data_IF_615727852430
#
_entry.id   IF_615727852430
#
_cell.length_a   1.000
_cell.length_b   1.000
_cell.length_c   1.000
_cell.angle_alpha   90.00
_cell.angle_beta   90.00
_cell.angle_gamma   90.00
#
_symmetry.space_group_name_H-M   'P 1'
#
loop_
_entity.id
_entity.type
_entity.pdbx_description
1 polymer ?
#
# COMPACT_ATOMS: atom_id res chain seq x y z
N UNK A 1 10.52 0.96 -27.42
CA UNK A 1 10.07 -0.80 -27.13
C UNK A 1 9.12 -0.63 -25.81
N UNK A 2 7.88 -0.43 -25.32
CA UNK A 2 7.15 -0.56 -24.40
C UNK A 2 6.96 -1.67 -23.93
N UNK A 3 7.99 -2.44 -22.74
CA UNK A 3 8.05 -3.58 -21.86
C UNK A 3 6.86 -3.11 -20.75
N UNK A 4 6.11 -2.87 -20.92
CA UNK A 4 4.77 -2.71 -20.55
C UNK A 4 4.24 -4.00 -19.84
N UNK A 5 4.46 -4.75 -18.32
CA UNK A 5 4.31 -5.68 -17.81
C UNK A 5 2.13 -6.00 -18.00
N UNK A 6 2.16 -7.02 -18.86
CA UNK A 6 0.28 -6.82 -19.04
C UNK A 6 -0.01 -7.65 -18.00
N UNK A 7 0.55 -7.40 -16.82
CA UNK A 7 -0.26 -8.57 -15.80
C UNK A 7 0.08 -7.29 -14.03
N UNK A 8 0.11 -6.50 -14.54
CA UNK A 8 0.39 -5.83 -13.09
C UNK A 8 -0.41 -5.89 -12.01
N UNK A 9 0.08 -6.25 -10.70
CA UNK A 9 -1.12 -7.20 -9.91
C UNK A 9 -2.46 -5.92 -9.31
N UNK A 10 -3.53 -6.38 -8.93
CA UNK A 10 -4.38 -5.26 -8.25
C UNK A 10 -3.90 -4.32 -7.25
N UNK A 11 -2.85 -5.05 -6.52
CA UNK A 11 -2.50 -4.11 -5.63
C UNK A 11 -1.20 -4.56 -5.04
N UNK A 12 -0.40 -3.66 -4.42
CA UNK A 12 1.10 -3.76 -4.31
C UNK A 12 1.07 -5.15 -3.11
N UNK A 13 2.35 -6.07 -3.13
CA UNK A 13 2.52 -6.85 -1.95
C UNK A 13 3.61 -6.45 -1.04
N UNK A 14 4.34 -5.54 -1.28
CA UNK A 14 5.33 -5.01 -0.30
C UNK A 14 5.41 -3.45 -0.57
N UNK A 15 5.97 -2.81 0.22
CA UNK A 15 6.63 -1.57 0.88
C UNK A 15 8.25 -1.96 1.38
N UNK A 16 8.93 -0.90 0.34
CA UNK A 16 10.18 -0.48 0.17
C UNK A 16 10.80 0.11 0.34
N UNK A 17 12.52 0.12 1.48
CA UNK A 17 13.03 1.28 1.70
C UNK A 17 14.30 0.96 0.65
N UNK A 18 14.74 1.57 -0.23
CA UNK A 18 15.51 1.35 -1.16
C UNK A 18 16.97 2.79 -1.61
N UNK A 19 17.63 2.16 -1.68
CA UNK A 19 18.81 3.34 -2.65
C UNK A 19 18.52 3.43 -3.75
N UNK A 20 18.24 4.41 -4.05
CA UNK A 20 18.28 4.69 -5.34
C UNK A 20 19.32 5.29 -6.14
N UNK A 21 19.98 4.76 -7.09
CA UNK A 21 21.14 5.53 -7.56
C UNK A 21 20.80 6.25 -8.72
N UNK A 22 20.05 6.57 -9.48
CA UNK A 22 19.59 7.03 -10.80
C UNK A 22 20.35 7.38 -11.08
N UNK A 23 20.73 9.20 -10.17
CA UNK A 23 21.90 10.44 -10.37
C UNK A 23 22.96 9.81 -10.30
N UNK A 24 23.27 8.75 -9.49
CA UNK A 24 25.00 8.85 -8.72
C UNK A 24 25.10 9.71 -7.34
N UNK A 25 23.24 9.83 -6.77
CA UNK A 25 23.60 10.82 -5.51
C UNK A 25 23.19 9.21 -4.37
N UNK A 26 23.10 8.13 -4.60
CA UNK A 26 22.37 7.56 -3.87
C UNK A 26 21.54 7.60 -2.62
N UNK A 27 20.42 8.47 -3.02
CA UNK A 27 19.57 8.80 -2.41
C UNK A 27 18.14 7.91 -1.91
N UNK A 28 17.91 7.77 -0.82
CA UNK A 28 16.24 6.80 -0.16
C UNK A 28 15.72 6.92 -0.32
N UNK A 29 14.94 5.59 -0.99
CA UNK A 29 13.46 6.22 -1.50
C UNK A 29 12.41 5.26 -0.62
N UNK A 30 11.29 5.42 -0.48
CA UNK A 30 10.37 4.41 -0.39
C UNK A 30 9.41 4.31 -1.40
N UNK A 31 9.21 3.38 -2.00
CA UNK A 31 8.06 3.04 -2.64
C UNK A 31 7.13 1.61 -2.71
N UNK A 32 6.46 1.64 -3.05
CA UNK A 32 5.21 0.29 -3.24
C UNK A 32 5.56 -0.53 -4.53
N UNK A 33 5.86 -2.07 -3.98
CA UNK A 33 6.55 -2.71 -5.13
C UNK A 33 5.47 -3.71 -4.98
N UNK A 34 5.76 -5.31 -5.92
CA UNK A 34 5.56 -6.42 -6.39
C UNK A 34 6.05 -7.48 -6.49
N UNK A 35 6.58 -8.31 -6.56
CA UNK A 35 7.57 -9.79 -6.62
C UNK A 35 6.90 -10.40 -7.94
N UNK A 36 7.67 -10.67 -8.53
CA UNK A 36 7.60 -11.37 -10.19
C UNK A 36 9.30 -12.44 -10.09
N UNK A 37 8.66 -13.25 -9.97
CA UNK A 37 10.07 -14.29 -10.76
C UNK A 37 11.11 -14.12 -9.23
N UNK A 38 10.82 -13.71 -8.10
CA UNK A 38 12.23 -13.31 -7.27
C UNK A 38 12.63 -12.05 -7.30
N UNK A 39 12.36 -10.97 -8.19
CA UNK A 39 12.45 -9.25 -8.36
C UNK A 39 11.22 -8.70 -7.97
N UNK A 40 11.94 -7.81 -7.33
CA UNK A 40 10.67 -6.54 -6.85
C UNK A 40 10.31 -5.94 -8.42
N UNK A 41 9.67 -5.47 -8.54
CA UNK A 41 9.23 -4.43 -9.30
C UNK A 41 7.99 -3.43 -8.79
N UNK A 42 8.51 -2.09 -9.37
CA UNK A 42 7.94 -0.57 -8.95
C UNK A 42 6.82 -0.79 -9.44
N UNK A 43 5.52 -0.58 -8.13
CA UNK A 43 4.05 -1.01 -8.68
C UNK A 43 3.13 0.16 -9.41
N UNK A 44 3.34 1.69 -9.45
CA UNK A 44 3.41 2.56 -9.90
C UNK A 44 3.88 2.33 -11.96
N UNK A 45 5.21 1.99 -11.67
CA UNK A 45 5.22 2.17 -13.08
C UNK A 45 5.64 0.93 -13.87
N UNK A 46 5.84 -0.10 -12.96
CA UNK A 46 5.59 -1.89 -13.27
C UNK A 46 7.36 -2.26 -13.89
N UNK A 47 8.23 -1.26 -14.09
CA UNK A 47 9.64 -1.10 -14.02
C UNK A 47 10.76 -1.87 -12.85
N UNK A 48 11.50 -2.62 -13.16
CA UNK A 48 12.72 -3.21 -12.01
C UNK A 48 12.46 -2.20 -11.21
N UNK A 49 12.75 -2.81 -9.79
CA UNK A 49 13.41 -1.66 -8.94
C UNK A 49 14.64 -1.50 -9.13
N UNK A 50 15.21 -2.21 -8.59
CA UNK A 50 16.92 -2.15 -9.56
C UNK A 50 17.54 -1.86 -10.71
N UNK A 51 17.27 -0.71 -11.26
CA UNK A 51 17.43 -0.52 -12.72
C UNK A 51 19.34 0.41 -12.64
N UNK A 52 20.04 0.59 -12.02
CA UNK A 52 21.09 1.51 -11.67
C UNK A 52 22.05 0.55 -10.70
N UNK A 53 23.66 0.60 -11.44
CA UNK A 53 24.26 0.05 -10.45
C UNK A 53 24.56 0.79 -9.27
N UNK A 54 24.65 0.55 -8.33
CA UNK A 54 24.78 1.28 -6.98
C UNK A 54 22.99 1.21 -6.05
N UNK A 55 21.99 0.73 -6.80
CA UNK A 55 20.81 0.22 -5.97
C UNK A 55 20.45 -0.68 -5.11
N UNK A 56 19.68 -0.26 -3.92
CA UNK A 56 20.11 -1.50 -3.42
C UNK A 56 18.60 -1.23 -2.28
N UNK A 57 17.86 -3.02 -2.30
CA UNK A 57 16.97 -2.57 -1.14
C UNK A 57 17.28 -2.98 -0.14
N UNK A 58 17.30 -2.13 1.00
CA UNK A 58 17.92 -2.33 2.57
C UNK A 58 16.86 -2.60 3.44
N UNK A 59 15.55 -2.62 3.09
CA UNK A 59 14.45 -3.06 3.53
C UNK A 59 13.69 -3.20 2.96
N UNK A 60 12.39 -4.58 3.33
CA UNK A 60 11.11 -4.92 2.16
C UNK A 60 10.15 -5.45 3.69
N UNK A 61 9.06 -4.62 3.77
CA UNK A 61 7.74 -4.74 4.51
C UNK A 61 6.53 -5.61 3.52
N UNK A 62 6.92 -6.86 3.82
CA UNK A 62 5.33 -7.57 3.19
C UNK A 62 4.03 -6.94 3.36
N UNK A 63 3.08 -6.65 2.76
CA UNK A 63 1.74 -6.17 2.94
C UNK A 63 0.51 -7.35 2.93
N UNK A 64 0.22 -7.60 3.76
CA UNK A 64 -0.47 -8.24 3.83
C UNK A 64 -2.45 -7.85 3.30
N UNK A 65 -2.76 -7.52 2.77
CA UNK A 65 -4.34 -7.31 2.53
C UNK A 65 -4.71 -8.51 2.98
N UNK A 66 -6.08 -8.67 4.19
CA UNK A 66 -6.09 -10.00 4.60
C UNK A 66 -7.67 -10.01 3.62
N UNK A 67 -7.25 -11.16 3.06
CA UNK A 67 -8.52 -11.52 1.58
C UNK A 67 -10.16 -12.00 2.28
N UNK A 68 -9.93 -12.13 3.44
CA UNK A 68 -11.19 -12.43 4.35
C UNK A 68 -11.11 -12.34 5.80
N UNK A 69 -12.62 -11.74 5.66
CA UNK A 69 -13.08 -11.27 6.91
C UNK A 69 -13.05 -12.12 7.77
N UNK A 70 -12.53 -11.62 8.60
CA UNK A 70 -12.25 -12.22 10.34
C UNK A 70 -13.33 -12.74 11.31
N UNK A 71 -14.58 -12.21 10.90
CA UNK A 71 -15.60 -12.68 11.46
C UNK A 71 -16.56 -13.73 10.53
N UNK A 72 -16.78 -13.47 9.24
CA UNK A 72 -17.74 -14.42 8.48
C UNK A 72 -16.97 -14.98 7.65
N UNK A 73 -15.96 -14.69 7.07
CA UNK A 73 -15.41 -15.41 5.95
C UNK A 73 -15.33 -14.75 5.10
N UNK A 74 -15.92 -13.87 4.55
CA UNK A 74 -16.39 -13.52 3.24
C UNK A 74 -15.21 -12.54 2.59
N UNK A 75 -14.96 -13.40 1.47
CA UNK A 75 -13.96 -12.15 0.59
C UNK A 75 -14.33 -10.94 0.23
N UNK A 76 -13.29 -10.03 0.04
CA UNK A 76 -13.76 -8.42 -0.13
C UNK A 76 -12.73 -7.94 0.44
N UNK A 77 -13.22 -6.21 0.37
CA UNK A 77 -12.39 -5.23 0.69
C UNK A 77 -12.98 -5.41 2.11
N UNK A 78 -11.87 -5.24 2.66
CA UNK A 78 -12.07 -5.35 4.30
C UNK A 78 -11.63 -3.99 4.76
N UNK A 79 -12.29 -3.77 6.14
CA UNK A 79 -12.23 -2.40 6.83
C UNK A 79 -11.18 -3.00 8.03
N UNK A 80 -10.11 -2.35 8.44
CA UNK A 80 -9.35 -2.92 9.46
C UNK A 80 -10.68 -2.13 11.16
N UNK A 81 -11.05 -3.04 11.83
CA UNK A 81 -11.17 -2.61 12.82
C UNK A 81 -10.62 -2.91 14.79
N UNK A 82 -10.78 -2.65 15.41
CA UNK A 82 -10.02 -3.40 17.09
C UNK A 82 -10.03 -4.89 16.85
N UNK A 83 -10.71 -5.75 16.63
CA UNK A 83 -11.02 -7.12 16.59
C UNK A 83 -10.13 -7.72 15.50
N UNK A 84 -10.23 -7.03 14.54
CA UNK A 84 -9.34 -7.71 13.07
C UNK A 84 -10.26 -6.81 11.52
N UNK A 85 -9.66 -7.01 10.69
CA UNK A 85 -10.42 -6.94 9.51
C UNK A 85 -11.36 -7.45 9.38
N UNK A 86 -12.32 -6.99 8.68
CA UNK A 86 -14.26 -7.30 8.63
C UNK A 86 -14.84 -6.64 7.49
N UNK A 87 -15.55 -6.81 6.41
CA UNK A 87 -16.20 -6.72 5.73
C UNK A 87 -17.33 -5.94 5.87
N UNK A 88 -17.56 -4.91 4.83
CA UNK A 88 -18.46 -3.83 4.98
C UNK A 88 -19.61 -4.48 6.09
N UNK A 89 -20.04 -5.33 5.77
CA UNK A 89 -21.04 -5.64 6.22
C UNK A 89 -20.80 -6.19 8.19
N UNK A 90 -20.20 -6.87 8.16
CA UNK A 90 -19.83 -7.13 9.42
C UNK A 90 -18.74 -6.01 9.90
N UNK A 91 -18.54 -4.91 9.75
CA UNK A 91 -17.66 -3.47 10.04
C UNK A 91 -18.96 -2.87 10.67
N UNK A 92 -19.90 -2.52 9.63
CA UNK A 92 -21.49 -2.02 10.30
C UNK A 92 -21.73 -2.28 11.71
N UNK A 93 -21.52 -4.16 11.91
CA UNK A 93 -22.29 -4.59 12.98
C UNK A 93 -21.50 -4.61 13.87
N UNK A 94 -19.93 -4.05 13.91
CA UNK A 94 -18.65 -4.70 14.92
C UNK A 94 -18.74 -2.70 15.74
N UNK A 95 -18.62 -2.01 14.21
CA UNK A 95 -18.63 -0.10 15.13
C UNK A 95 -19.82 -0.08 15.42
N UNK A 96 -21.06 -0.28 14.99
CA UNK A 96 -22.25 0.39 15.39
C UNK A 96 -22.50 1.34 14.53
N UNK A 97 -23.50 2.00 14.53
CA UNK A 97 -24.43 3.25 13.46
C UNK A 97 -23.45 4.32 14.04
N UNK A 98 -22.31 4.27 14.49
CA UNK A 98 -21.62 5.61 15.05
C UNK A 98 -20.30 5.70 13.35
N UNK A 99 -20.54 5.19 12.33
CA UNK A 99 -19.39 5.19 11.65
C UNK A 99 -19.68 6.10 10.72
N UNK A 100 -20.64 6.95 10.58
CA UNK A 100 -21.12 8.10 9.91
C UNK A 100 -20.90 9.41 10.46
N UNK A 101 -19.80 9.93 11.06
CA UNK A 101 -19.09 11.07 12.14
C UNK A 101 -17.81 10.96 11.83
N UNK A 102 -17.08 11.90 11.08
CA UNK A 102 -17.12 12.98 10.60
C UNK A 102 -15.62 13.11 9.14
N UNK A 103 -16.11 13.35 8.20
CA UNK A 103 -15.60 14.04 7.42
C UNK A 103 -16.01 15.46 7.17
N UNK A 104 -15.23 16.20 8.30
CA UNK A 104 -15.14 17.38 8.06
C UNK A 104 -13.71 17.76 8.23
N UNK A 105 -12.70 17.69 6.67
CA UNK A 105 -11.40 18.09 6.91
C UNK A 105 -11.87 19.88 6.67
N UNK A 106 -12.71 20.55 7.62
CA UNK A 106 -12.51 22.37 7.62
C UNK A 106 -11.99 22.45 8.98
N UNK A 107 -10.51 22.58 8.67
CA UNK A 107 -9.71 23.46 9.99
C UNK A 107 -9.32 24.32 8.97
N UNK A 108 -10.32 25.32 8.77
CA UNK A 108 -9.83 26.67 8.40
C UNK A 108 -9.94 27.81 10.21
N UNK A 109 -8.45 27.44 10.50
CA UNK A 109 -7.81 28.45 11.73
C UNK A 109 -7.62 29.56 10.82
N UNK A 110 -8.79 30.21 11.58
CA UNK A 110 -8.80 31.49 11.23
C UNK A 110 -8.55 32.28 12.28
N UNK A 111 -7.86 32.27 13.30
CA UNK A 111 -7.40 33.34 14.52
C UNK A 111 -5.88 33.86 14.16
N UNK A 112 -5.72 34.84 13.49
CA UNK A 112 -5.36 35.60 13.63
C UNK A 112 -5.73 37.32 13.65
N UNK A 113 -4.84 38.03 15.11
CA UNK A 113 -5.43 38.70 15.45
C UNK A 113 -5.38 40.23 15.08
#
# INVERSE_FOLDING_TARGET
MSTGIANLPEAPTHALRMIDNWCGDSDISFLFAFVLDGAFYDFETGKPVLQYEGDEVLQAWQLTIPATCAHCGSEGPLAPTPEGDHCEVCYVQVMGEAAQESRSCDDTDIHAN
#
